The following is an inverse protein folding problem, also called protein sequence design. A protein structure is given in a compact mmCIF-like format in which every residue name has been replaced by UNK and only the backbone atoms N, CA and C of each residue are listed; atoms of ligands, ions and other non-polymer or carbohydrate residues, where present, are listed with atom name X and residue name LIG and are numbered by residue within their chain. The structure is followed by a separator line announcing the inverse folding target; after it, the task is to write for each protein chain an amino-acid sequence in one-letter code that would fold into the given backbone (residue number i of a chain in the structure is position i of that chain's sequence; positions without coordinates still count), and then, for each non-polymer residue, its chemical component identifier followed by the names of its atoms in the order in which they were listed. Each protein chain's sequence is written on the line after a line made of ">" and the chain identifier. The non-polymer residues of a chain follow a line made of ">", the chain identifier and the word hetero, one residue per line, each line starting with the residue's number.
data_IF_205416045898
#
_entry.id   IF_205416045898
#
_cell.length_a   1.000
_cell.length_b   1.000
_cell.length_c   1.000
_cell.angle_alpha   90.00
_cell.angle_beta   90.00
_cell.angle_gamma   90.00
#
_symmetry.space_group_name_H-M   'P 1'
#
loop_
_entity.id
_entity.type
_entity.pdbx_description
1 polymer ?
#
# COMPACT_ATOMS: atom_id res chain seq x y z
N UNK A 1 17.05 -66.73 8.13
CA UNK A 1 16.31 -65.42 9.34
C UNK A 1 15.21 -64.79 8.50
N UNK A 2 14.25 -65.00 8.67
CA UNK A 2 13.07 -63.95 8.40
C UNK A 2 13.25 -62.57 8.90
N UNK A 3 13.01 -61.83 7.92
CA UNK A 3 13.18 -60.46 8.04
C UNK A 3 11.40 -60.29 8.16
N UNK A 4 10.46 -59.50 9.28
CA UNK A 4 9.28 -59.15 9.33
C UNK A 4 8.66 -58.11 8.77
N UNK A 5 7.79 -58.28 7.81
CA UNK A 5 6.63 -57.17 8.34
C UNK A 5 7.24 -55.24 8.05
N UNK A 6 6.65 -54.79 6.66
CA UNK A 6 6.41 -53.98 6.32
C UNK A 6 5.67 -52.88 7.29
N UNK A 7 6.26 -52.01 7.34
CA UNK A 7 5.45 -50.50 8.52
C UNK A 7 4.10 -50.12 7.44
N UNK A 8 3.18 -49.26 8.24
CA UNK A 8 1.93 -49.48 7.66
C UNK A 8 2.35 -47.87 7.08
N UNK A 9 1.60 -48.07 5.42
CA UNK A 9 1.67 -47.00 4.24
C UNK A 9 0.61 -45.52 5.26
N UNK A 10 1.05 -44.37 4.97
CA UNK A 10 0.01 -43.21 5.54
C UNK A 10 -0.68 -43.57 4.74
N UNK A 11 -2.01 -43.74 4.80
CA UNK A 11 -3.10 -44.05 4.23
C UNK A 11 -3.90 -42.36 4.78
N UNK A 12 -4.08 -42.17 3.23
CA UNK A 12 -4.48 -40.23 2.94
C UNK A 12 -5.97 -40.68 3.79
N UNK A 13 -5.87 -39.90 4.69
CA UNK A 13 -7.87 -39.98 5.32
C UNK A 13 -8.52 -38.80 4.56
N UNK A 14 -9.59 -38.89 3.88
CA UNK A 14 -10.30 -37.44 3.49
C UNK A 14 -10.51 -36.81 4.24
N UNK A 15 -9.46 -35.63 4.43
CA UNK A 15 -9.89 -34.52 5.52
C UNK A 15 -11.34 -34.36 5.08
N UNK A 16 -12.09 -33.96 6.19
CA UNK A 16 -13.52 -33.43 5.98
C UNK A 16 -12.77 -31.89 5.92
N UNK A 17 -13.59 -31.67 4.66
CA UNK A 17 -13.35 -30.14 3.89
C UNK A 17 -14.67 -29.34 4.92
N UNK A 18 -14.58 -28.33 5.31
CA UNK A 18 -15.48 -27.48 6.24
C UNK A 18 -16.38 -27.00 4.70
N UNK A 19 -17.45 -27.31 4.57
CA UNK A 19 -18.27 -27.02 3.67
C UNK A 19 -18.22 -25.81 3.84
N UNK A 20 -18.05 -24.69 3.35
CA UNK A 20 -18.47 -23.12 3.30
C UNK A 20 -19.82 -23.20 3.25
N UNK A 21 -20.28 -23.14 4.47
CA UNK A 21 -21.97 -22.87 4.24
C UNK A 21 -22.58 -21.94 3.22
N UNK A 22 -23.70 -22.11 2.55
CA UNK A 22 -23.82 -21.08 1.71
C UNK A 22 -24.71 -19.58 2.52
N UNK A 23 -23.55 -18.82 2.26
CA UNK A 23 -24.33 -17.70 2.18
C UNK A 23 -24.08 -16.55 1.41
N UNK A 24 -24.90 -16.82 0.53
CA UNK A 24 -24.75 -15.58 -1.00
C UNK A 24 -25.38 -15.91 -1.93
N UNK A 25 -26.15 -15.57 -2.81
CA UNK A 25 -26.99 -15.75 -4.05
C UNK A 25 -25.21 -15.58 -5.34
N UNK A 26 -24.86 -16.03 -5.71
CA UNK A 26 -23.67 -16.27 -6.08
C UNK A 26 -24.09 -16.11 -7.27
N UNK A 27 -25.19 -16.11 -8.08
CA UNK A 27 -25.19 -16.17 -9.57
C UNK A 27 -24.70 -17.43 -10.39
N UNK A 28 -24.52 -18.48 -9.39
CA UNK A 28 -24.05 -20.00 -9.85
C UNK A 28 -24.87 -20.52 -10.71
N UNK A 29 -24.49 -20.59 -11.89
CA UNK A 29 -25.49 -21.95 -12.70
C UNK A 29 -25.12 -22.98 -12.65
N UNK A 30 -26.39 -23.70 -12.65
CA UNK A 30 -26.33 -25.33 -12.55
C UNK A 30 -24.93 -26.01 -12.78
N UNK A 31 -24.16 -25.88 -13.83
CA UNK A 31 -23.05 -26.18 -13.69
C UNK A 31 -21.95 -25.72 -12.26
N UNK A 32 -21.57 -24.75 -12.13
CA UNK A 32 -21.13 -24.33 -11.26
C UNK A 32 -21.98 -24.89 -9.89
N UNK A 33 -23.17 -25.42 -9.61
CA UNK A 33 -23.82 -26.25 -8.58
C UNK A 33 -22.78 -27.47 -8.02
N UNK A 34 -23.07 -27.88 -9.22
CA UNK A 34 -22.76 -29.70 -9.45
C UNK A 34 -21.27 -29.46 -9.17
N UNK A 35 -20.32 -28.36 -9.81
CA UNK A 35 -18.88 -28.54 -9.71
C UNK A 35 -18.76 -28.30 -8.41
N UNK A 36 -19.74 -27.25 -7.06
CA UNK A 36 -19.43 -26.89 -5.88
C UNK A 36 -19.88 -28.11 -5.11
N UNK A 37 -20.88 -28.79 -5.18
CA UNK A 37 -21.45 -29.82 -4.41
C UNK A 37 -20.38 -31.36 -4.65
N UNK A 38 -19.50 -31.39 -6.33
CA UNK A 38 -18.62 -32.66 -6.24
C UNK A 38 -19.58 -33.36 -6.93
N UNK A 39 -20.45 -33.56 -7.58
CA UNK A 39 -21.37 -34.01 -8.35
C UNK A 39 -21.35 -34.27 -9.63
N UNK A 40 -20.83 -35.37 -10.06
CA UNK A 40 -19.87 -35.74 -11.57
C UNK A 40 -21.60 -36.24 -12.00
N UNK A 41 -22.07 -36.82 -11.43
CA UNK A 41 -23.39 -37.38 -12.37
C UNK A 41 -24.30 -35.83 -12.95
N UNK A 42 -24.32 -35.02 -11.86
CA UNK A 42 -25.27 -33.55 -12.57
C UNK A 42 -24.28 -33.15 -13.62
N UNK A 43 -22.72 -33.08 -13.45
CA UNK A 43 -22.12 -32.54 -14.43
C UNK A 43 -22.36 -33.27 -15.65
N UNK A 44 -22.10 -34.55 -15.94
CA UNK A 44 -22.37 -35.30 -16.66
C UNK A 44 -23.86 -35.00 -17.52
N UNK A 45 -24.71 -34.89 -16.83
CA UNK A 45 -26.05 -35.08 -17.17
C UNK A 45 -26.76 -33.32 -17.87
N UNK A 46 -25.62 -32.24 -17.37
CA UNK A 46 -25.60 -31.29 -17.76
C UNK A 46 -24.61 -30.96 -19.54
N UNK A 47 -23.69 -31.78 -19.22
CA UNK A 47 -22.52 -31.87 -19.92
C UNK A 47 -23.55 -32.37 -21.86
N UNK A 48 -24.45 -33.16 -21.07
CA UNK A 48 -24.82 -34.74 -22.18
C UNK A 48 -26.25 -33.73 -22.72
N UNK A 49 -27.20 -32.96 -22.23
CA UNK A 49 -28.32 -32.05 -22.24
C UNK A 49 -27.78 -31.09 -22.84
N UNK A 50 -26.65 -30.20 -22.70
CA UNK A 50 -26.40 -28.82 -23.71
C UNK A 50 -25.85 -29.58 -25.09
N UNK A 51 -26.37 -28.16 -25.86
CA UNK A 51 -25.93 -28.61 -27.64
C UNK A 51 -24.19 -27.77 -27.41
N UNK A 52 -23.46 -28.12 -28.42
CA UNK A 52 -21.85 -27.69 -28.71
C UNK A 52 -21.78 -26.40 -28.01
N UNK A 53 -22.73 -25.27 -29.07
CA UNK A 53 -22.59 -24.12 -28.69
C UNK A 53 -22.79 -23.83 -27.58
N UNK A 54 -23.87 -24.01 -26.72
CA UNK A 54 -24.56 -24.16 -25.09
C UNK A 54 -23.56 -24.80 -24.57
N UNK A 55 -23.22 -25.47 -24.75
CA UNK A 55 -21.98 -25.99 -23.77
C UNK A 55 -20.48 -25.11 -23.65
N UNK A 56 -20.29 -24.54 -24.54
CA UNK A 56 -18.89 -23.81 -24.66
C UNK A 56 -19.13 -22.44 -24.09
N UNK A 57 -20.31 -21.77 -23.99
CA UNK A 57 -20.96 -20.52 -23.32
C UNK A 57 -21.30 -21.11 -21.59
N UNK A 58 -21.43 -22.68 -21.48
CA UNK A 58 -21.77 -22.67 -19.86
C UNK A 58 -20.13 -23.44 -19.24
N UNK A 59 -19.48 -23.37 -19.83
CA UNK A 59 -18.05 -23.95 -19.83
C UNK A 59 -17.52 -22.39 -19.41
N UNK A 60 -17.65 -21.42 -20.36
CA UNK A 60 -17.17 -20.17 -20.24
C UNK A 60 -17.51 -19.16 -19.21
N UNK A 61 -18.76 -19.59 -18.62
CA UNK A 61 -19.54 -18.76 -17.84
C UNK A 61 -19.39 -18.60 -16.76
N UNK A 62 -18.98 -17.10 -16.29
CA UNK A 62 -18.85 -16.77 -14.96
C UNK A 62 -19.78 -15.76 -14.10
N UNK A 63 -19.79 -16.32 -12.42
CA UNK A 63 -20.89 -15.90 -11.56
C UNK A 63 -20.32 -14.80 -10.84
N UNK A 64 -21.01 -14.41 -10.28
CA UNK A 64 -21.11 -13.07 -9.59
C UNK A 64 -19.85 -12.93 -9.10
N UNK A 65 -18.57 -13.53 -8.65
CA UNK A 65 -17.56 -13.66 -8.24
C UNK A 65 -16.02 -13.63 -9.47
N UNK A 66 -16.57 -14.04 -10.61
CA UNK A 66 -16.00 -14.30 -11.79
C UNK A 66 -15.54 -15.50 -11.58
N UNK A 67 -16.19 -16.60 -11.10
CA UNK A 67 -15.68 -17.74 -10.99
C UNK A 67 -16.25 -18.72 -12.04
N UNK A 68 -15.48 -19.58 -12.51
CA UNK A 68 -16.12 -20.37 -13.58
C UNK A 68 -16.29 -21.85 -12.85
N UNK A 69 -17.22 -22.90 -13.75
CA UNK A 69 -17.40 -24.10 -13.18
C UNK A 69 -16.15 -24.73 -12.75
N UNK A 70 -15.01 -24.81 -13.63
CA UNK A 70 -13.90 -25.49 -13.79
C UNK A 70 -13.11 -24.63 -12.42
N UNK A 71 -13.23 -23.62 -12.11
CA UNK A 71 -12.42 -22.63 -11.10
C UNK A 71 -13.13 -23.24 -9.68
N UNK A 72 -14.61 -23.37 -9.28
CA UNK A 72 -15.11 -23.92 -8.51
C UNK A 72 -14.45 -25.01 -8.17
N UNK A 73 -14.95 -26.55 -9.03
CA UNK A 73 -14.37 -27.80 -9.06
C UNK A 73 -12.66 -27.67 -8.31
N UNK A 74 -11.87 -26.84 -8.89
CA UNK A 74 -10.41 -26.31 -8.60
C UNK A 74 -10.58 -25.75 -7.14
N UNK A 75 -11.02 -25.28 -7.06
CA UNK A 75 -11.12 -24.66 -5.65
C UNK A 75 -11.63 -25.50 -4.29
N UNK A 76 -12.69 -26.52 -4.56
CA UNK A 76 -12.45 -27.59 -3.40
C UNK A 76 -12.05 -28.50 -4.17
N UNK A 77 -11.18 -28.79 -4.74
CA UNK A 77 -10.36 -29.91 -5.02
C UNK A 77 -10.37 -31.14 -5.54
N UNK A 78 -11.80 -31.22 -6.17
CA UNK A 78 -12.77 -32.64 -6.26
C UNK A 78 -11.76 -32.70 -7.31
N UNK A 79 -11.30 -33.45 -7.44
CA UNK A 79 -10.04 -33.75 -8.93
C UNK A 79 -10.76 -34.98 -10.12
N UNK A 80 -11.66 -35.94 -9.31
CA UNK A 80 -12.54 -36.38 -10.31
C UNK A 80 -13.26 -35.81 -11.32
N UNK A 81 -13.87 -34.60 -10.80
CA UNK A 81 -15.22 -33.25 -11.25
C UNK A 81 -14.16 -32.91 -12.09
N UNK A 82 -13.13 -32.25 -11.78
CA UNK A 82 -11.96 -31.48 -12.78
C UNK A 82 -11.45 -32.35 -14.25
N UNK A 83 -11.23 -33.64 -13.68
CA UNK A 83 -10.93 -34.59 -14.73
C UNK A 83 -12.11 -34.79 -16.34
N UNK A 84 -13.12 -34.68 -15.46
CA UNK A 84 -14.73 -35.07 -16.54
C UNK A 84 -14.38 -33.71 -17.44
N UNK A 85 -14.69 -32.65 -16.73
CA UNK A 85 -15.11 -31.23 -17.03
C UNK A 85 -13.76 -30.91 -18.22
N UNK A 86 -12.66 -30.97 -17.44
CA UNK A 86 -11.51 -30.40 -18.54
C UNK A 86 -11.38 -30.98 -20.01
N UNK A 87 -12.22 -32.29 -20.09
CA UNK A 87 -12.08 -32.53 -21.53
C UNK A 87 -12.80 -31.38 -22.59
N UNK A 88 -13.80 -31.38 -22.14
CA UNK A 88 -14.46 -29.92 -22.49
C UNK A 88 -14.07 -28.82 -22.57
N UNK A 89 -13.09 -28.31 -22.25
CA UNK A 89 -12.12 -27.37 -21.81
C UNK A 89 -11.46 -27.06 -22.86
N UNK A 90 -11.44 -25.94 -23.77
CA UNK A 90 -9.97 -25.44 -24.31
C UNK A 90 -9.20 -24.26 -23.65
N UNK A 91 -8.01 -24.43 -24.29
CA UNK A 91 -7.22 -23.86 -23.14
C UNK A 91 -7.84 -22.14 -23.28
N UNK A 92 -8.26 -21.50 -23.72
CA UNK A 92 -8.98 -20.13 -23.52
C UNK A 92 -9.66 -19.84 -22.49
N UNK A 93 -10.62 -21.16 -22.53
CA UNK A 93 -11.93 -21.57 -21.33
C UNK A 93 -11.34 -21.67 -20.41
N UNK A 94 -10.16 -22.81 -19.95
CA UNK A 94 -9.49 -23.36 -19.08
C UNK A 94 -8.64 -21.92 -17.99
N UNK A 95 -7.92 -20.97 -19.04
CA UNK A 95 -7.47 -19.96 -18.19
C UNK A 95 -8.33 -18.38 -18.05
N UNK A 96 -9.74 -19.11 -18.07
CA UNK A 96 -10.57 -17.71 -17.55
C UNK A 96 -10.01 -17.73 -15.64
N UNK A 97 -10.15 -16.02 -15.79
CA UNK A 97 -9.65 -15.83 -14.53
C UNK A 97 -11.00 -14.79 -13.54
N UNK A 98 -11.18 -15.72 -12.42
CA UNK A 98 -11.96 -14.74 -11.72
C UNK A 98 -11.22 -13.59 -11.14
N UNK A 99 -12.57 -12.62 -10.49
CA UNK A 99 -12.29 -11.20 -10.16
C UNK A 99 -10.85 -11.33 -9.29
N UNK A 100 -10.25 -12.23 -8.74
CA UNK A 100 -9.23 -12.09 -8.11
C UNK A 100 -8.04 -12.29 -8.96
N UNK A 101 -7.94 -12.67 -10.34
CA UNK A 101 -7.46 -12.75 -11.07
C UNK A 101 -6.86 -14.32 -10.77
N UNK A 102 -7.48 -14.85 -10.48
CA UNK A 102 -6.63 -16.73 -10.81
C UNK A 102 -7.52 -17.38 -11.24
N UNK A 103 -6.80 -18.30 -12.06
CA UNK A 103 -7.91 -19.43 -13.04
C UNK A 103 -7.77 -20.75 -12.02
N UNK A 104 -8.59 -21.92 -12.91
CA UNK A 104 -8.44 -22.82 -12.02
C UNK A 104 -6.97 -23.29 -11.32
N UNK A 105 -5.93 -23.20 -12.46
CA UNK A 105 -4.25 -23.85 -12.00
C UNK A 105 -4.02 -23.05 -10.97
N UNK A 106 -4.29 -21.81 -10.83
CA UNK A 106 -4.06 -20.85 -9.80
C UNK A 106 -4.35 -21.47 -8.47
N UNK A 107 -5.70 -21.33 -8.49
CA UNK A 107 -6.60 -21.72 -7.38
C UNK A 107 -6.30 -23.02 -6.35
N UNK A 108 -6.05 -24.09 -7.69
CA UNK A 108 -5.66 -25.31 -7.37
C UNK A 108 -4.55 -25.47 -6.30
N UNK A 109 -2.97 -25.22 -7.33
CA UNK A 109 -1.87 -24.46 -6.58
C UNK A 109 -2.11 -23.74 -5.43
N UNK A 110 -2.78 -22.63 -5.22
CA UNK A 110 -3.03 -21.98 -4.18
C UNK A 110 -3.34 -22.98 -2.36
N UNK A 111 -4.49 -23.55 -3.15
CA UNK A 111 -5.13 -24.68 -2.11
C UNK A 111 -4.12 -25.96 -1.50
N UNK A 112 -3.06 -25.84 -2.66
CA UNK A 112 -2.12 -27.60 -2.70
C UNK A 112 -2.59 -28.80 -3.29
N UNK A 113 -3.66 -28.48 -3.69
CA UNK A 113 -4.45 -30.08 -4.21
C UNK A 113 -3.61 -30.13 -5.57
N UNK A 114 -2.61 -31.47 -5.28
CA UNK A 114 -1.66 -31.56 -6.44
C UNK A 114 -2.19 -32.66 -7.15
N UNK A 115 -3.34 -33.48 -6.95
CA UNK A 115 -4.31 -34.43 -7.70
C UNK A 115 -4.68 -33.41 -9.18
N UNK A 116 -5.52 -31.94 -8.26
CA UNK A 116 -6.02 -31.50 -9.30
C UNK A 116 -5.20 -30.61 -10.00
N UNK A 117 -4.01 -30.23 -10.21
CA UNK A 117 -2.96 -29.49 -10.28
C UNK A 117 -2.54 -30.39 -11.20
N UNK A 118 -1.99 -31.85 -11.09
CA UNK A 118 -1.83 -32.79 -12.60
C UNK A 118 -2.44 -32.90 -13.36
N UNK A 119 -4.34 -33.41 -13.03
CA UNK A 119 -5.13 -33.54 -14.20
C UNK A 119 -5.12 -31.74 -14.84
N UNK A 120 -5.42 -31.21 -14.40
CA UNK A 120 -5.11 -29.60 -15.53
C UNK A 120 -4.12 -29.60 -15.89
N UNK A 121 -3.11 -30.02 -15.72
CA UNK A 121 -1.52 -29.78 -16.93
C UNK A 121 -1.21 -30.94 -17.22
N UNK A 122 -1.87 -32.17 -17.31
CA UNK A 122 -1.85 -33.39 -18.31
C UNK A 122 -2.93 -33.10 -19.32
N UNK A 123 -3.98 -32.09 -19.09
CA UNK A 123 -4.64 -31.89 -20.24
C UNK A 123 -4.20 -30.88 -20.97
N UNK A 124 -3.77 -29.46 -20.20
CA UNK A 124 -3.12 -28.47 -20.75
C UNK A 124 -2.31 -27.84 -20.50
N UNK A 125 -1.14 -28.87 -20.44
CA UNK A 125 0.32 -28.19 -19.91
C UNK A 125 0.72 -26.58 -20.46
N UNK A 126 -0.10 -25.30 -20.77
CA UNK A 126 0.20 -24.40 -21.38
C UNK A 126 -0.29 -23.08 -20.34
N UNK A 127 -1.13 -23.85 -19.39
CA UNK A 127 -1.82 -23.38 -17.90
C UNK A 127 -0.63 -23.00 -17.16
N UNK A 128 0.30 -23.63 -16.85
CA UNK A 128 1.80 -23.30 -16.20
C UNK A 128 2.16 -22.07 -16.40
N UNK A 129 1.91 -21.11 -17.94
CA UNK A 129 2.33 -19.95 -17.76
C UNK A 129 1.23 -18.83 -17.72
N UNK A 130 0.03 -18.89 -17.59
CA UNK A 130 -0.65 -18.41 -17.37
C UNK A 130 -0.36 -17.60 -16.03
N UNK A 131 -0.94 -16.13 -16.05
CA UNK A 131 -0.40 -15.22 -15.41
C UNK A 131 -1.40 -14.05 -14.60
N UNK A 132 -1.89 -14.11 -13.54
CA UNK A 132 -3.03 -12.51 -13.19
C UNK A 132 -2.23 -10.81 -13.84
N UNK A 133 -3.05 -10.08 -13.31
CA UNK A 133 -2.41 -8.59 -13.80
C UNK A 133 -1.08 -8.00 -13.12
N UNK A 134 -0.54 -8.84 -12.25
CA UNK A 134 0.52 -8.47 -11.38
C UNK A 134 1.75 -9.48 -11.85
N UNK A 135 1.71 -9.87 -13.29
CA UNK A 135 2.43 -11.36 -13.61
C UNK A 135 3.07 -12.32 -12.85
N UNK A 136 1.81 -12.49 -11.60
CA UNK A 136 2.12 -13.56 -10.50
C UNK A 136 1.79 -15.10 -11.33
N UNK A 137 2.64 -15.92 -11.61
CA UNK A 137 2.93 -17.34 -11.97
C UNK A 137 1.88 -18.23 -11.55
N UNK A 138 1.66 -19.42 -11.34
CA UNK A 138 1.30 -20.62 -10.21
C UNK A 138 2.35 -20.42 -9.54
N UNK A 139 3.70 -20.84 -9.95
CA UNK A 139 4.42 -20.89 -8.94
C UNK A 139 4.61 -19.86 -8.21
N UNK A 140 4.23 -18.60 -8.46
CA UNK A 140 4.83 -17.73 -7.12
C UNK A 140 3.36 -17.73 -6.21
N UNK A 141 1.97 -18.18 -6.62
CA UNK A 141 1.25 -18.82 -5.70
C UNK A 141 1.25 -20.30 -4.62
N UNK A 142 1.63 -20.87 -5.59
CA UNK A 142 2.40 -22.07 -4.80
C UNK A 142 3.20 -21.89 -3.69
N UNK A 143 3.96 -21.24 -4.13
CA UNK A 143 5.38 -20.73 -2.78
C UNK A 143 5.37 -19.67 -2.14
N UNK A 144 4.14 -18.73 -2.29
CA UNK A 144 3.82 -17.94 -1.13
C UNK A 144 2.52 -18.60 -0.35
N UNK A 145 2.21 -19.52 -0.46
CA UNK A 145 1.58 -20.25 0.41
C UNK A 145 2.10 -21.47 0.45
N UNK A 146 3.34 -22.22 0.64
CA UNK A 146 3.94 -23.17 0.82
C UNK A 146 3.47 -24.40 0.42
N UNK A 147 2.61 -24.64 -0.45
CA UNK A 147 2.60 -25.85 -0.98
C UNK A 147 3.78 -26.65 -1.82
N UNK A 148 4.76 -27.38 -1.26
CA UNK A 148 5.77 -27.62 -1.28
C UNK A 148 5.47 -28.65 -2.15
N UNK A 149 4.49 -29.67 -2.30
CA UNK A 149 4.60 -30.69 -3.10
C UNK A 149 4.16 -30.49 -4.69
N UNK A 150 3.24 -29.45 -4.67
CA UNK A 150 2.93 -28.78 -6.13
C UNK A 150 4.63 -27.82 -6.51
N UNK A 151 5.11 -27.09 -5.63
CA UNK A 151 6.09 -26.61 -6.18
C UNK A 151 6.81 -27.56 -6.42
N UNK A 152 7.70 -28.46 -5.90
CA UNK A 152 8.35 -29.79 -6.51
C UNK A 152 7.73 -30.08 -7.86
N UNK A 153 6.63 -30.48 -8.07
CA UNK A 153 6.07 -30.99 -9.15
C UNK A 153 6.33 -29.88 -10.32
N UNK A 154 5.89 -29.00 -10.05
CA UNK A 154 6.21 -27.73 -11.25
C UNK A 154 7.83 -27.51 -11.50
N UNK A 155 8.72 -27.34 -10.70
CA UNK A 155 10.55 -27.19 -10.15
C UNK A 155 10.60 -29.18 -10.93
N UNK A 156 10.18 -29.66 -10.94
CA UNK A 156 10.45 -30.85 -12.08
C UNK A 156 10.19 -31.00 -13.28
N UNK A 157 8.95 -30.30 -13.68
CA UNK A 157 8.49 -30.32 -15.27
C UNK A 157 9.07 -28.99 -15.83
N UNK A 158 8.91 -28.33 -15.37
CA UNK A 158 9.96 -26.94 -15.49
C UNK A 158 10.99 -26.31 -14.67
N UNK A 159 12.07 -26.20 -14.75
CA UNK A 159 12.96 -25.40 -13.59
C UNK A 159 12.73 -24.20 -13.86
N UNK A 160 12.91 -23.78 -15.70
CA UNK A 160 12.72 -22.10 -15.70
C UNK A 160 11.66 -21.58 -14.81
N UNK A 161 10.54 -21.76 -15.02
CA UNK A 161 9.18 -21.33 -13.21
C UNK A 161 10.04 -20.83 -12.42
N UNK A 162 11.05 -20.99 -12.10
CA UNK A 162 11.62 -20.79 -10.76
C UNK A 162 12.02 -19.18 -11.08
N UNK A 163 12.96 -18.23 -11.91
CA UNK A 163 13.28 -17.71 -12.57
C UNK A 163 12.26 -16.28 -12.46
N UNK A 164 10.62 -16.84 -12.86
CA UNK A 164 10.60 -16.23 -13.79
C UNK A 164 9.98 -14.68 -12.45
N UNK A 165 9.61 -13.39 -13.29
CA UNK A 165 9.73 -12.30 -12.17
C UNK A 165 8.33 -11.71 -12.12
N UNK A 166 7.73 -11.58 -10.91
CA UNK A 166 6.28 -10.28 -10.99
C UNK A 166 6.50 -9.34 -11.48
N UNK A 167 5.38 -8.38 -11.86
CA UNK A 167 5.89 -7.02 -12.22
C UNK A 167 6.13 -5.97 -11.76
N UNK A 168 6.51 -6.50 -10.41
CA UNK A 168 7.62 -5.90 -9.46
C UNK A 168 8.61 -5.90 -9.18
N UNK A 169 9.10 -7.40 -10.03
CA UNK A 169 10.33 -7.67 -9.74
C UNK A 169 10.42 -9.09 -8.74
N UNK A 170 9.60 -9.29 -8.05
CA UNK A 170 9.67 -10.29 -7.28
C UNK A 170 9.19 -12.23 -8.01
N UNK A 171 10.46 -12.87 -7.49
CA UNK A 171 10.40 -13.88 -7.75
C UNK A 171 9.47 -15.32 -7.08
N UNK A 172 9.60 -16.54 -7.33
CA UNK A 172 9.33 -17.51 -6.31
C UNK A 172 9.74 -17.36 -4.48
N UNK A 173 11.14 -17.04 -5.25
CA UNK A 173 12.00 -17.30 -3.98
C UNK A 173 11.25 -15.92 -2.87
N UNK A 174 11.70 -14.63 -3.43
CA UNK A 174 11.23 -13.54 -2.84
C UNK A 174 9.77 -13.91 -2.30
N UNK A 175 8.54 -14.31 -2.22
CA UNK A 175 7.23 -14.80 -1.76
C UNK A 175 7.36 -15.94 -0.94
N UNK A 176 8.00 -16.64 -0.63
CA UNK A 176 8.69 -18.07 0.22
C UNK A 176 9.47 -17.40 1.35
N UNK A 177 10.17 -16.77 0.77
CA UNK A 177 11.12 -15.90 2.13
C UNK A 177 9.99 -15.18 2.77
N UNK A 178 9.31 -14.39 2.30
CA UNK A 178 8.30 -13.30 2.84
C UNK A 178 7.73 -14.17 4.24
N UNK A 179 7.22 -15.20 3.77
CA UNK A 179 5.87 -15.56 4.31
C UNK A 179 6.56 -17.22 5.09
N UNK A 180 7.95 -17.03 4.92
CA UNK A 180 8.70 -18.37 6.18
C UNK A 180 8.62 -19.53 5.54
N UNK A 181 8.63 -20.34 4.42
CA UNK A 181 8.11 -21.29 3.86
C UNK A 181 9.41 -22.27 3.62
N UNK A 182 10.03 -22.79 4.53
CA UNK A 182 11.78 -23.21 4.50
C UNK A 182 11.62 -24.18 3.27
N UNK A 183 10.92 -24.98 3.36
CA UNK A 183 10.91 -26.50 2.32
C UNK A 183 10.83 -25.84 0.72
N UNK A 184 10.15 -25.14 0.73
CA UNK A 184 10.13 -24.28 -0.61
C UNK A 184 11.36 -23.10 -1.07
N UNK A 185 11.49 -22.66 -0.04
CA UNK A 185 12.96 -21.96 0.11
C UNK A 185 13.69 -23.11 -0.57
N UNK A 186 14.25 -24.06 0.24
CA UNK A 186 15.01 -25.01 -0.29
C UNK A 186 14.72 -25.51 -1.66
N UNK A 187 14.05 -26.12 -1.80
CA UNK A 187 13.28 -26.52 -3.10
C UNK A 187 13.86 -25.78 -4.49
N UNK A 188 13.47 -24.62 -4.04
CA UNK A 188 13.55 -22.93 -5.43
C UNK A 188 15.12 -23.20 -5.32
N UNK A 189 16.11 -23.17 -4.01
CA UNK A 189 17.63 -23.02 -4.32
C UNK A 189 18.22 -24.19 -4.54
N UNK A 190 18.14 -25.17 -4.46
CA UNK A 190 17.96 -26.77 -5.06
C UNK A 190 18.24 -26.99 -6.73
N UNK A 191 17.27 -25.83 -6.99
CA UNK A 191 16.89 -26.11 -8.62
C UNK A 191 17.89 -24.57 -9.11
N UNK A 192 18.18 -23.68 -8.39
CA UNK A 192 18.76 -22.34 -8.89
C UNK A 192 19.40 -21.84 -7.77
N UNK A 193 20.40 -22.16 -7.67
CA UNK A 193 21.45 -21.20 -6.30
C UNK A 193 21.61 -19.79 -6.86
N UNK A 194 21.45 -19.05 -7.97
CA UNK A 194 21.46 -17.67 -8.59
C UNK A 194 20.58 -17.17 -8.23
N UNK A 195 19.38 -17.59 -7.39
CA UNK A 195 18.22 -16.36 -7.28
C UNK A 195 18.53 -15.56 -6.42
N UNK A 196 19.82 -16.38 -5.20
CA UNK A 196 19.60 -15.31 -3.68
C UNK A 196 19.74 -13.75 -4.17
N UNK A 197 20.77 -13.52 -4.76
CA UNK A 197 21.18 -12.00 -5.30
C UNK A 197 20.29 -10.90 -6.29
N UNK A 198 19.17 -12.46 -7.20
CA UNK A 198 18.26 -11.33 -7.82
C UNK A 198 16.98 -10.41 -7.17
N UNK A 199 17.12 -8.91 -7.37
CA UNK A 199 16.56 -8.15 -6.75
C UNK A 199 15.75 -8.00 -7.54
N UNK A 200 14.44 -7.77 -6.35
CA UNK A 200 13.20 -6.70 -6.87
C UNK A 200 13.53 -5.48 -7.36
N UNK A 201 12.10 -4.68 -8.02
CA UNK A 201 12.30 -2.94 -8.70
C UNK A 201 12.48 -1.81 -7.05
N UNK A 202 12.76 -2.77 -5.99
CA UNK A 202 13.13 -2.15 -4.90
C UNK A 202 14.40 -2.55 -4.66
N UNK A 203 15.28 -3.38 -5.72
CA UNK A 203 16.46 -3.71 -5.01
C UNK A 203 16.65 -4.80 -4.18
N UNK A 204 15.32 -4.85 -3.28
CA UNK A 204 15.70 -6.43 -2.29
C UNK A 204 15.47 -7.21 -2.98
N UNK A 205 16.55 -8.30 -2.26
CA UNK A 205 16.65 -9.72 -2.47
C UNK A 205 15.71 -10.67 -1.62
N UNK A 206 15.73 -11.80 -1.80
CA UNK A 206 15.09 -13.05 -0.87
C UNK A 206 15.39 -12.57 0.47
N UNK A 207 16.49 -12.52 0.86
CA UNK A 207 17.15 -12.02 2.63
C UNK A 207 16.16 -10.92 2.64
N UNK A 208 16.27 -9.81 2.50
CA UNK A 208 15.41 -8.71 2.65
C UNK A 208 14.35 -8.95 3.09
N UNK A 209 13.33 -9.90 1.78
CA UNK A 209 11.89 -10.64 2.19
C UNK A 209 12.10 -11.59 3.68
N UNK A 210 12.81 -12.81 4.06
CA UNK A 210 13.08 -12.92 4.84
C UNK A 210 12.71 -12.20 6.29
N UNK A 211 13.83 -11.41 6.16
CA UNK A 211 14.18 -10.33 7.55
C UNK A 211 12.88 -9.65 7.95
N UNK A 212 12.12 -9.22 7.45
CA UNK A 212 10.98 -8.70 7.18
C UNK A 212 9.69 -9.89 7.69
N UNK A 213 9.67 -11.17 7.42
CA UNK A 213 9.33 -11.99 8.28
C UNK A 213 9.25 -12.23 9.62
N UNK A 214 9.20 -13.75 10.47
CA UNK A 214 9.65 -14.22 11.35
C UNK A 214 10.43 -15.45 11.71
N UNK A 215 10.59 -16.41 10.77
CA UNK A 215 10.86 -17.56 10.08
C UNK A 215 12.39 -17.46 10.05
N UNK A 216 13.35 -17.99 11.54
CA UNK A 216 14.89 -17.45 11.44
C UNK A 216 15.57 -18.79 10.50
N UNK A 217 14.90 -19.97 10.69
CA UNK A 217 15.49 -21.12 9.42
C UNK A 217 15.69 -20.87 8.71
N UNK A 218 14.67 -19.70 7.36
CA UNK A 218 14.55 -18.96 6.42
C UNK A 218 15.52 -18.31 5.80
N UNK A 219 16.12 -17.76 7.22
CA UNK A 219 17.03 -16.47 7.09
C UNK A 219 18.46 -17.32 6.82
N UNK A 220 18.39 -18.03 7.80
CA UNK A 220 19.60 -18.95 8.07
C UNK A 220 19.65 -20.09 7.07
N UNK A 221 19.08 -20.54 6.17
CA UNK A 221 18.45 -20.98 5.06
C UNK A 221 19.33 -20.57 3.38
N UNK A 222 18.93 -18.85 3.56
CA UNK A 222 19.42 -18.21 2.48
C UNK A 222 20.56 -17.83 3.01
N UNK A 223 21.46 -17.50 3.92
CA UNK A 223 22.55 -17.00 4.20
C UNK A 223 23.39 -18.39 3.77
N UNK A 224 23.52 -19.33 4.33
CA UNK A 224 23.94 -20.63 4.27
C UNK A 224 24.10 -20.76 2.20
N UNK A 225 23.08 -20.71 1.56
CA UNK A 225 22.73 -20.60 0.02
C UNK A 225 23.67 -19.75 -0.55
N UNK A 226 24.03 -18.43 0.05
CA UNK A 226 24.78 -17.45 -0.32
C UNK A 226 25.07 -16.10 0.71
N UNK A 227 26.30 -16.35 1.52
CA UNK A 227 26.63 -15.28 2.51
C UNK A 227 27.13 -14.09 2.02
N UNK A 228 27.17 -14.04 0.47
CA UNK A 228 27.06 -12.30 -0.11
C UNK A 228 26.00 -11.50 0.24
N UNK A 229 24.78 -12.19 0.04
CA UNK A 229 23.70 -11.96 0.47
C UNK A 229 23.38 -10.56 1.56
N UNK A 230 24.35 -10.86 2.88
CA UNK A 230 23.90 -10.79 3.55
C UNK A 230 24.43 -8.42 4.04
N UNK A 231 24.99 -8.25 2.89
CA UNK A 231 25.40 -6.75 2.88
C UNK A 231 24.97 -5.81 1.64
N UNK A 232 24.06 -6.98 1.01
CA UNK A 232 23.50 -6.47 -0.25
C UNK A 232 22.87 -5.44 0.32
N UNK A 233 22.76 -4.21 -0.19
CA UNK A 233 21.85 -2.70 -0.17
C UNK A 233 20.41 -2.78 -1.34
N UNK A 234 18.96 -2.19 -0.84
CA UNK A 234 18.14 -1.94 -1.55
C UNK A 234 18.61 -0.66 -1.94
N UNK A 235 17.32 -0.35 -2.90
CA UNK A 235 17.34 1.20 -3.73
C UNK A 235 17.58 2.25 -2.44
N UNK A 236 17.20 2.13 -1.50
CA UNK A 236 17.38 3.05 -0.16
C UNK A 236 18.58 3.10 0.50
N UNK A 237 19.43 1.91 0.17
CA UNK A 237 20.76 1.95 0.74
C UNK A 237 20.14 1.00 1.71
N UNK A 238 19.61 0.43 2.14
CA UNK A 238 19.29 -0.37 3.51
C UNK A 238 19.91 -2.01 3.46
N UNK A 239 20.84 -2.31 4.13
CA UNK A 239 20.77 -3.84 4.38
C UNK A 239 19.88 -4.99 5.34
N UNK A 240 19.98 -6.03 4.58
CA UNK A 240 19.05 -6.63 5.33
C UNK A 240 18.99 -6.54 7.21
N UNK A 241 20.12 -6.22 7.92
CA UNK A 241 20.02 -5.32 9.18
C UNK A 241 18.87 -4.29 8.93
N UNK A 242 19.12 -3.43 8.36
CA UNK A 242 18.48 -2.17 8.52
C UNK A 242 17.01 -2.63 8.36
N UNK A 243 16.64 -3.93 7.68
CA UNK A 243 15.11 -3.90 7.54
C UNK A 243 14.56 -4.84 9.12
N UNK A 244 15.65 -5.84 9.23
CA UNK A 244 15.19 -6.40 10.38
C UNK A 244 15.03 -5.01 11.73
N UNK A 245 16.06 -4.23 12.03
CA UNK A 245 16.21 -3.50 13.03
C UNK A 245 14.13 -2.41 12.70
N UNK A 246 14.54 -1.94 11.47
CA UNK A 246 13.16 -1.24 11.04
C UNK A 246 12.22 -2.06 11.59
N UNK A 247 11.98 -3.41 11.47
CA UNK A 247 10.80 -4.32 11.57
C UNK A 247 10.72 -4.72 12.88
N UNK A 248 11.56 -4.43 13.87
CA UNK A 248 11.55 -5.09 15.18
C UNK A 248 12.32 -6.91 15.42
N UNK A 249 12.65 -6.82 14.73
CA UNK A 249 12.83 -8.72 14.14
C UNK A 249 13.75 -9.11 14.88
N UNK A 250 14.27 -8.45 16.86
CA UNK A 250 15.24 -9.32 17.35
C UNK A 250 16.47 -10.47 17.16
N UNK A 251 15.18 -11.51 16.48
CA UNK A 251 15.78 -12.42 16.71
C UNK A 251 16.61 -12.71 15.21
N UNK A 252 15.84 -12.21 14.36
CA UNK A 252 16.59 -11.89 12.88
C UNK A 252 17.72 -11.13 12.88
N UNK A 253 17.49 -9.93 14.26
CA UNK A 253 18.89 -9.22 14.21
C UNK A 253 20.33 -9.98 14.84
N UNK A 254 19.84 -10.62 15.74
CA UNK A 254 20.64 -11.42 16.48
C UNK A 254 21.67 -12.44 15.76
N UNK A 255 20.25 -12.99 14.18
CA UNK A 255 20.88 -14.33 13.60
C UNK A 255 21.94 -13.45 12.99
N UNK A 256 22.29 -12.41 11.96
CA UNK A 256 22.73 -11.02 11.12
C UNK A 256 23.76 -10.93 12.43
N UNK A 257 23.84 -10.31 12.96
CA UNK A 257 24.97 -10.19 14.19
C UNK A 257 25.84 -11.44 14.62
N UNK A 258 25.18 -12.71 14.66
CA UNK A 258 26.21 -13.79 14.53
C UNK A 258 27.35 -14.06 13.71
N UNK A 259 27.11 -13.45 12.08
CA UNK A 259 27.74 -13.48 11.08
C UNK A 259 29.12 -12.77 11.27
N UNK A 260 30.03 -13.13 11.15
CA UNK A 260 31.28 -12.37 11.29
C UNK A 260 31.76 -10.95 9.76
N UNK A 261 30.99 -11.36 8.62
CA UNK A 261 30.88 -10.71 7.43
C UNK A 261 29.95 -9.95 7.61
N UNK A 262 29.50 -9.39 8.65
CA UNK A 262 28.26 -8.35 8.76
C UNK A 262 28.83 -7.11 8.66
N UNK A 263 28.51 -5.69 7.90
CA UNK A 263 29.11 -4.68 7.82
C UNK A 263 27.89 -4.09 8.72
N UNK A 264 28.32 -3.49 9.51
CA UNK A 264 27.41 -3.00 11.26
C UNK A 264 27.25 -1.23 10.82
N UNK A 265 28.37 -0.56 10.01
CA UNK A 265 28.49 0.84 9.77
C UNK A 265 28.07 0.93 8.84
N UNK A 266 27.57 0.21 7.96
CA UNK A 266 26.70 1.23 6.49
C UNK A 266 25.35 2.08 6.92
N UNK A 267 25.67 2.96 6.26
CA UNK A 267 24.48 3.95 6.35
C UNK A 267 23.60 4.10 5.06
N UNK A 268 22.46 4.02 5.84
CA UNK A 268 21.35 4.00 4.61
C UNK A 268 21.45 5.77 3.81
N UNK A 269 20.48 5.34 2.69
CA UNK A 269 20.35 6.89 2.12
C UNK A 269 19.61 8.17 2.91
N UNK A 270 19.13 7.34 4.00
CA UNK A 270 18.48 8.58 5.20
C UNK A 270 19.45 8.81 6.26
N UNK A 271 20.83 8.64 5.55
CA UNK A 271 22.42 8.65 6.43
C UNK A 271 21.80 8.10 7.94
N UNK A 272 20.88 6.65 8.23
CA UNK A 272 20.56 5.70 9.15
C UNK A 272 21.27 4.68 9.34
N UNK A 273 21.96 4.43 10.36
CA UNK A 273 22.99 2.50 10.45
C UNK A 273 21.45 2.22 10.75
N UNK A 274 21.56 0.67 10.91
CA UNK A 274 20.33 -0.49 11.88
C UNK A 274 20.35 0.16 13.12
N UNK A 275 21.11 0.91 14.09
CA UNK A 275 20.69 1.02 15.63
C UNK A 275 19.62 2.40 15.31
N UNK A 276 20.19 3.33 14.43
CA UNK A 276 19.26 4.91 14.26
C UNK A 276 17.94 4.06 13.90
N UNK A 277 17.99 3.38 12.70
CA UNK A 277 16.49 3.06 12.41
C UNK A 277 16.09 1.91 13.22
N UNK A 278 16.45 1.47 14.47
CA UNK A 278 15.95 0.83 15.29
C UNK A 278 14.92 1.85 16.33
N UNK A 279 15.91 2.83 16.77
CA UNK A 279 15.68 3.70 17.42
C UNK A 279 14.50 4.69 16.73
N UNK A 280 14.63 5.10 15.71
CA UNK A 280 13.91 5.79 15.10
C UNK A 280 12.09 5.17 14.86
N UNK A 281 11.99 3.83 14.71
CA UNK A 281 11.12 3.02 14.85
C UNK A 281 10.25 3.01 16.07
N UNK A 282 10.56 2.87 17.12
CA UNK A 282 10.75 2.45 18.49
C UNK A 282 10.88 1.40 18.99
N UNK A 283 11.72 0.99 18.39
CA UNK A 283 12.01 -0.72 18.84
C UNK A 283 12.87 -0.84 19.73
N UNK A 284 12.76 -0.77 20.67
CA UNK A 284 14.03 -0.31 22.27
C UNK A 284 14.70 -1.70 22.25
N UNK A 285 14.17 -3.02 22.30
CA UNK A 285 15.10 -4.28 22.45
C UNK A 285 15.82 -4.59 21.82
N UNK A 286 15.58 -4.37 19.94
CA UNK A 286 16.58 -4.09 18.90
C UNK A 286 17.10 -3.31 19.22
N UNK A 287 17.54 -2.05 19.30
CA UNK A 287 18.19 -1.28 19.66
C UNK A 287 19.55 -1.62 20.66
N UNK A 288 18.39 -1.99 21.80
CA UNK A 288 19.31 -2.52 22.94
C UNK A 288 20.39 -3.91 22.34
N UNK A 289 20.18 -5.05 21.66
CA UNK A 289 21.13 -5.65 21.18
C UNK A 289 21.75 -5.42 20.25
N UNK A 290 21.16 -4.67 19.27
CA UNK A 290 22.65 -3.92 18.20
C UNK A 290 23.10 -2.90 19.07
N UNK A 291 23.18 -2.30 19.84
CA UNK A 291 24.18 -1.75 21.18
C UNK A 291 24.76 -2.33 22.07
N UNK A 292 24.07 -3.65 22.48
CA UNK A 292 25.14 -4.31 22.58
C UNK A 292 26.20 -5.50 22.04
N UNK A 293 25.99 -5.62 20.89
CA UNK A 293 26.58 -6.09 19.50
C UNK A 293 27.89 -4.97 19.19
N UNK A 294 27.91 -3.73 19.67
CA UNK A 294 28.83 -2.58 19.56
C UNK A 294 28.22 -2.06 18.07
N UNK A 295 26.99 -2.19 17.49
CA UNK A 295 26.80 -1.47 16.30
C UNK A 295 26.35 0.21 17.25
N UNK A 296 27.41 1.29 16.26
CA UNK A 296 27.45 2.23 16.52
C UNK A 296 26.37 3.64 15.52
N UNK A 297 25.81 4.20 16.07
CA UNK A 297 24.85 5.35 15.27
C UNK A 297 25.76 6.33 14.54
N UNK A 298 24.97 6.49 13.33
CA UNK A 298 25.42 7.51 12.12
C UNK A 298 26.42 8.55 12.61
N UNK A 299 25.68 9.43 13.69
CA UNK A 299 26.55 10.51 14.93
C UNK A 299 27.43 10.03 14.68
N UNK A 300 27.84 8.94 15.36
CA UNK A 300 29.59 8.13 16.08
C UNK A 300 30.15 7.65 15.06
N UNK A 301 30.06 7.17 14.39
CA UNK A 301 30.66 6.76 13.08
C UNK A 301 30.97 7.76 12.11
N UNK A 302 30.26 8.84 12.00
CA UNK A 302 31.05 9.97 11.35
C UNK A 302 30.47 11.10 12.71
N UNK A 303 31.72 11.82 13.15
CA UNK A 303 31.56 13.05 13.76
C UNK A 303 31.64 14.00 13.34
N UNK A 304 30.24 14.32 13.20
CA UNK A 304 29.80 15.53 12.23
C UNK A 304 30.18 16.00 10.47
N UNK A 305 30.16 14.84 9.56
CA UNK A 305 29.97 15.72 8.42
C UNK A 305 28.13 16.24 8.17
N UNK A 306 28.13 17.62 8.91
CA UNK A 306 27.02 18.19 8.53
C UNK A 306 27.23 18.11 6.60
N UNK A 307 26.61 17.98 6.42
CA UNK A 307 26.37 17.83 4.82
C UNK A 307 26.21 19.10 4.59
N UNK A 308 26.80 20.37 4.04
CA UNK A 308 26.49 21.96 3.52
C UNK A 308 25.45 22.04 2.78
N UNK A 309 25.06 20.99 1.82
CA UNK A 309 24.14 20.80 1.03
C UNK A 309 22.53 20.65 1.47
N UNK A 310 22.83 19.74 3.39
CA UNK A 310 21.48 19.72 3.71
C UNK A 310 21.19 20.89 4.56
N UNK A 311 21.80 21.35 4.99
CA UNK A 311 21.61 22.87 5.59
C UNK A 311 21.26 23.50 4.89
N UNK A 312 22.11 23.97 3.60
CA UNK A 312 21.50 24.91 2.68
C UNK A 312 20.36 24.21 2.10
N UNK A 313 19.85 23.19 1.60
CA UNK A 313 18.47 22.93 1.76
C UNK A 313 17.23 23.56 2.81
N UNK A 314 17.86 22.85 4.44
CA UNK A 314 16.83 23.37 4.89
C UNK A 314 16.81 25.34 4.92
N UNK A 315 18.08 25.65 5.37
CA UNK A 315 17.94 27.25 5.17
C UNK A 315 17.02 27.97 4.06
N UNK A 316 17.04 27.11 2.37
CA UNK A 316 16.43 27.89 1.51
C UNK A 316 14.81 27.11 2.06
N UNK A 317 14.21 26.16 2.57
CA UNK A 317 13.00 25.69 2.67
C UNK A 317 12.53 26.52 4.00
N UNK A 318 13.52 27.16 4.53
CA UNK A 318 12.70 27.98 5.37
C UNK A 318 12.67 29.66 5.29
N UNK A 319 13.57 29.77 4.21
CA UNK A 319 13.43 31.13 4.24
C UNK A 319 12.25 31.37 3.30
N UNK A 320 12.01 30.46 1.79
CA UNK A 320 10.63 30.19 1.21
C UNK A 320 9.52 30.35 2.16
N UNK A 321 9.20 29.60 3.49
CA UNK A 321 8.35 29.55 4.21
C UNK A 321 8.23 31.11 4.57
N UNK A 322 8.98 31.37 5.40
CA UNK A 322 9.34 32.81 6.36
C UNK A 322 8.88 34.03 4.89
N UNK A 323 9.71 34.08 3.76
CA UNK A 323 9.15 34.99 2.79
C UNK A 323 7.13 34.67 2.46
N UNK A 324 7.02 33.46 2.27
CA UNK A 324 5.82 33.22 1.80
C UNK A 324 4.88 33.73 3.15
N UNK A 325 4.84 33.76 4.10
CA UNK A 325 4.33 34.06 5.49
C UNK A 325 4.33 35.79 5.10
N UNK A 326 5.13 36.23 5.36
CA UNK A 326 5.30 37.75 5.22
C UNK A 326 5.07 38.30 3.98
N UNK A 327 4.97 37.68 2.78
CA UNK A 327 3.35 37.92 1.87
C UNK A 327 2.40 37.50 2.14
N UNK A 328 1.92 37.20 2.72
CA UNK A 328 0.50 36.76 3.04
C UNK A 328 -0.17 37.68 4.27
N UNK A 329 0.94 37.94 4.95
CA UNK A 329 0.56 39.33 6.15
C UNK A 329 0.79 40.48 5.44
N UNK A 330 1.52 40.58 4.45
CA UNK A 330 1.21 42.00 3.87
C UNK A 330 0.25 41.75 2.67
N UNK A 331 -0.14 41.09 2.21
CA UNK A 331 -1.66 41.13 1.66
C UNK A 331 -2.94 41.14 2.77
N UNK A 332 -2.78 40.93 3.78
CA UNK A 332 -4.04 40.51 4.49
C UNK A 332 -3.81 42.43 5.17
N UNK A 333 -2.35 42.66 5.19
CA UNK A 333 -2.63 44.13 5.57
C UNK A 333 -3.05 44.91 4.83
N UNK A 334 -2.98 44.77 3.59
CA UNK A 334 -2.94 45.77 2.18
C UNK A 334 -5.27 45.95 2.10
N UNK A 335 -5.49 44.41 1.98
CA UNK A 335 -7.15 44.45 2.33
C UNK A 335 -7.20 45.43 3.24
N UNK A 336 -6.72 45.27 4.78
CA UNK A 336 -7.12 45.96 5.93
C UNK A 336 -7.37 47.46 5.82
N UNK A 337 -6.07 47.96 5.16
CA UNK A 337 -6.00 49.30 4.94
C UNK A 337 -6.86 49.93 3.94
N UNK A 338 -7.18 48.99 2.52
CA UNK A 338 -8.33 49.37 1.67
C UNK A 338 -9.48 49.41 2.60
N UNK A 339 -10.12 48.46 3.40
CA UNK A 339 -11.12 48.52 4.34
C UNK A 339 -11.31 50.13 5.20
N UNK A 340 -10.10 50.15 5.83
CA UNK A 340 -10.04 51.62 6.50
C UNK A 340 -10.05 52.60 5.40
N UNK A 341 -9.66 53.00 4.39
CA UNK A 341 -9.61 53.87 3.40
C UNK A 341 -11.30 54.11 3.13
N UNK A 342 -12.04 52.69 2.79
CA UNK A 342 -13.73 52.83 2.05
C UNK A 342 -13.96 53.12 3.29
N UNK A 343 -13.83 53.09 4.86
CA UNK A 343 -15.35 53.72 6.01
C UNK A 343 -14.61 55.03 5.97
N UNK A 344 -13.29 55.59 5.94
CA UNK A 344 -12.81 56.63 6.19
C UNK A 344 -13.69 57.42 4.86
N UNK A 345 -13.54 56.92 3.81
CA UNK A 345 -14.40 57.63 2.28
C UNK A 345 -15.86 57.77 3.00
N UNK A 346 -16.62 56.78 3.51
CA UNK A 346 -17.95 56.76 3.72
C UNK A 346 -18.80 57.87 4.96
N UNK A 347 -17.49 57.70 5.52
CA UNK A 347 -17.70 58.75 7.16
C UNK A 347 -17.61 60.12 6.76
N UNK A 348 -16.44 60.44 5.79
CA UNK A 348 -16.64 62.07 5.06
C UNK A 348 -17.68 62.17 4.60
N UNK A 349 -17.98 61.24 3.40
CA UNK A 349 -19.23 61.84 2.99
C UNK A 349 -20.55 61.96 3.85
N UNK A 350 -20.81 60.64 5.09
CA UNK A 350 -21.93 61.50 5.53
C UNK A 350 -21.85 62.10 6.76
N UNK A 351 -20.50 62.60 7.00
CA UNK A 351 -20.34 64.11 7.89
C UNK A 351 -20.63 65.17 6.77
N UNK A 352 -20.48 65.06 5.41
CA UNK A 352 -20.72 66.30 4.72
C UNK A 352 -22.17 66.46 4.27
N UNK A 353 -22.86 65.26 3.59
CA UNK A 353 -24.25 65.63 3.76
C UNK A 353 -25.10 65.80 4.99
N UNK A 354 -24.55 65.44 6.06
CA UNK A 354 -25.21 65.79 7.66
C UNK A 354 -24.96 66.95 7.63
N UNK A 355 -23.67 67.71 7.27
CA UNK A 355 -23.59 69.53 7.77
C UNK A 355 -24.37 70.00 6.63
N UNK A 356 -24.81 69.66 5.53
CA UNK A 356 -25.31 70.48 4.79
C UNK A 356 -26.79 70.22 4.67
N UNK A 357 -27.30 69.31 5.02
CA UNK A 357 -28.72 68.75 5.85
C UNK A 357 -29.28 69.91 6.84
N UNK A 358 -28.12 70.16 7.92
CA UNK A 358 -28.00 70.75 9.22
C UNK A 358 -27.81 72.50 8.42
N UNK A 359 -26.98 72.78 7.66
CA UNK A 359 -26.97 74.20 7.40
C UNK A 359 -28.40 74.93 6.17
N UNK A 360 -29.03 73.66 5.74
CA UNK A 360 -29.93 73.64 4.79
C UNK A 360 -31.03 73.77 5.52
N UNK A 361 -31.30 73.25 6.98
CA UNK A 361 -32.36 73.37 7.41
C UNK A 361 -32.26 74.73 8.64
N UNK A 362 -31.34 75.29 8.67
CA UNK A 362 -31.13 76.43 9.88
C UNK A 362 -31.36 77.48 8.76
N UNK A 363 -30.72 77.55 7.56
CA UNK A 363 -31.30 78.11 6.17
C UNK A 363 -32.69 78.51 6.42
N UNK A 364 -33.74 77.53 6.26
CA UNK A 364 -34.94 77.49 5.94
C UNK A 364 -35.58 78.09 7.26
N UNK A 365 -35.33 77.73 8.45
CA UNK A 365 -36.14 78.43 9.35
C UNK A 365 -35.59 79.33 9.92
N UNK A 366 -34.23 79.94 9.20
CA UNK A 366 -34.14 81.54 9.14
C UNK A 366 -35.40 82.41 8.48
N UNK A 367 -35.40 81.95 7.28
CA UNK A 367 -35.64 82.02 6.09
C UNK A 367 -37.25 82.44 6.09
N UNK A 368 -37.65 81.38 6.80
CA UNK A 368 -39.47 81.26 7.38
C UNK A 368 -39.47 82.85 8.30
N UNK A 369 -38.57 82.57 9.60
CA UNK A 369 -38.68 83.08 10.71
C UNK A 369 -38.67 84.86 10.31
N UNK A 370 -37.61 85.22 9.42
CA UNK A 370 -37.57 86.33 8.57
C UNK A 370 -38.72 86.93 8.18
N UNK A 371 -39.30 86.25 7.10
CA UNK A 371 -40.77 85.90 6.54
C UNK A 371 -41.36 87.16 7.44
N UNK A 372 -41.84 85.83 8.73
CA UNK A 372 -43.05 85.59 9.48
C UNK A 372 -43.02 87.22 10.24
N UNK A 373 -41.74 88.21 10.44
CA UNK A 373 -41.21 88.69 11.50
C UNK A 373 -41.66 90.23 10.27
N UNK A 374 -41.41 90.48 9.18
CA UNK A 374 -41.58 91.15 7.78
C UNK A 374 -42.81 91.48 7.96
N UNK A 375 -44.03 90.93 8.02
CA UNK A 375 -45.10 90.73 8.23
C UNK A 375 -45.73 90.68 9.45
N UNK A 376 -45.04 91.12 10.70
CA UNK A 376 -45.45 91.11 12.70
C UNK A 376 -45.07 92.38 12.61
N UNK A 377 -43.72 92.93 13.17
CA UNK A 377 -43.50 93.67 13.90
C UNK A 377 -43.74 95.49 13.84
N UNK A 378 -44.60 96.43 14.70
CA UNK A 378 -44.42 97.83 14.28
C UNK A 378 -43.69 98.46 15.22
N UNK A 379 -42.99 99.40 14.83
CA UNK A 379 -41.35 100.04 15.63
C UNK A 379 -41.62 101.15 16.35
N UNK A 380 -40.37 101.07 17.66
CA UNK A 380 -39.96 102.73 18.59
C UNK A 380 -38.68 102.71 19.20
N UNK A 381 -37.60 103.63 19.32
CA UNK A 381 -36.74 103.49 20.11
C UNK A 381 -36.26 104.87 21.00
N UNK A 382 -34.90 104.51 22.14
CA UNK A 382 -34.72 105.57 22.59
C UNK A 382 -32.93 105.84 23.32
N UNK A 383 -32.40 106.96 23.67
CA UNK A 383 -31.11 106.99 23.98
C UNK A 383 -30.68 107.32 25.40
N UNK A 384 -29.06 107.37 25.88
CA UNK A 384 -28.79 107.91 26.39
C UNK A 384 -26.88 107.80 27.10
N UNK A 385 -26.10 107.87 26.67
CA UNK A 385 -24.14 107.23 27.30
C UNK A 385 -23.88 108.09 28.19
N UNK A 386 -23.29 107.82 29.73
CA UNK A 386 -22.08 108.17 30.23
C UNK A 386 -21.72 107.64 31.61
N UNK A 387 -21.81 106.35 31.68
CA UNK A 387 -21.26 105.23 32.52
C UNK A 387 -20.08 104.16 32.30
N UNK A 388 -18.82 105.05 31.77
CA UNK A 388 -17.96 104.02 31.70
C UNK A 388 -16.68 104.58 32.72
N UNK A 389 -16.26 103.64 33.31
CA UNK A 389 -14.84 103.94 33.86
C UNK A 389 -13.77 103.50 33.04
N UNK A 390 -12.54 103.73 33.02
CA UNK A 390 -11.51 103.58 32.45
C UNK A 390 -10.02 103.57 32.95
N UNK A 391 -9.36 102.40 32.66
CA UNK A 391 -7.99 102.08 32.49
C UNK A 391 -7.91 101.00 33.77
N UNK A 392 -6.98 99.53 33.44
CA UNK A 392 -5.25 100.48 32.67
C UNK A 392 -4.59 99.40 31.85
N UNK A 393 -4.04 99.86 30.95
CA UNK A 393 -3.79 99.25 29.55
C UNK A 393 -3.10 97.36 29.49
#
# INVERSE_FOLDING_TARGET
>A
MEFPSSGPTPTSTPRKKMTKQLTGKRDDTELHSAARAGNIVAIRDVVNGAGEEELVELLAKQNSAGETPLYVAAEYGYYEVVREMIQYYDIAAAGIKARNGFDALHIAAKQGDLEVVKVLMEAHPELSMTVDMANTTVLHTAAAQGRIEVVNYFLDAESSLATIARSNGKTALHSAARNGHVEVVKALLGKERGMTARTDKKGQTALHMAVKGQNLEVVEELIRADPLTVNMVDTKGNTPLHIAARKGRSQNVETLLSRKDIDTRVVNRSNETAIDTAEKMGNSDTAAILRGHGVLSARAISPQSTNPVRELKQTVSDIKHEVHNQLEHTRQTRKRVQGIAKRINKMHVEGLNNAINSTTVVAVLIATVAFAAIFTIPGQYVDDPRSIPKDRC
#
